data_IF_923080599787
#
_entry.id   IF_923080599787
#
_cell.length_a   1.000
_cell.length_b   1.000
_cell.length_c   1.000
_cell.angle_alpha   90.00
_cell.angle_beta   90.00
_cell.angle_gamma   90.00
#
_symmetry.space_group_name_H-M   'P 1'
#
loop_
_entity.id
_entity.type
_entity.pdbx_description
1 polymer ?
#
# COMPACT_ATOMS: atom_id res chain seq x y z
N UNK A 1 -47.02 -33.78 23.13
CA UNK A 1 -46.93 -31.94 22.93
C UNK A 1 -45.96 -31.71 22.75
N UNK A 2 -44.61 -32.66 23.40
CA UNK A 2 -43.19 -32.11 22.85
C UNK A 2 -42.54 -32.04 21.25
N UNK A 3 -43.05 -32.79 20.37
CA UNK A 3 -42.82 -32.42 18.76
C UNK A 3 -43.25 -31.32 18.48
N UNK A 4 -44.35 -30.25 19.14
CA UNK A 4 -45.12 -29.13 18.13
C UNK A 4 -44.32 -28.46 18.52
N UNK A 5 -43.61 -28.01 19.74
CA UNK A 5 -42.72 -26.85 20.12
C UNK A 5 -41.22 -27.06 19.11
N UNK A 6 -41.10 -28.05 18.49
CA UNK A 6 -39.33 -27.94 18.02
C UNK A 6 -39.76 -27.29 16.54
N UNK A 7 -40.72 -28.25 16.02
CA UNK A 7 -41.10 -27.34 14.34
C UNK A 7 -41.32 -25.97 14.32
N UNK A 8 -41.71 -25.27 15.39
CA UNK A 8 -42.10 -24.02 15.31
C UNK A 8 -40.12 -23.10 15.11
N UNK A 9 -39.88 -23.18 16.24
CA UNK A 9 -38.46 -23.09 16.22
C UNK A 9 -37.57 -22.76 15.15
N UNK A 10 -37.41 -23.91 14.21
CA UNK A 10 -36.97 -24.57 13.06
C UNK A 10 -37.00 -23.06 11.96
N UNK A 11 -38.55 -22.59 12.44
CA UNK A 11 -39.66 -21.80 11.38
C UNK A 11 -38.75 -20.59 11.33
N UNK A 12 -38.61 -20.46 12.94
CA UNK A 12 -38.61 -19.08 13.36
C UNK A 12 -36.86 -18.12 13.23
N UNK A 13 -35.97 -19.73 13.11
CA UNK A 13 -34.69 -18.80 12.84
C UNK A 13 -34.15 -18.21 11.89
N UNK A 14 -34.50 -19.01 10.32
CA UNK A 14 -34.55 -18.32 9.02
C UNK A 14 -34.91 -16.81 8.77
N UNK A 15 -36.19 -16.52 9.74
CA UNK A 15 -37.01 -15.20 9.88
C UNK A 15 -35.86 -13.98 10.65
N UNK A 16 -35.45 -14.73 11.41
CA UNK A 16 -34.82 -14.13 12.35
C UNK A 16 -33.09 -13.36 11.81
N UNK A 17 -33.09 -14.41 11.11
CA UNK A 17 -31.57 -14.12 10.43
C UNK A 17 -31.62 -13.41 8.92
N UNK A 18 -32.95 -13.21 8.18
CA UNK A 18 -33.16 -12.51 7.36
C UNK A 18 -33.57 -10.92 7.34
N UNK A 19 -34.18 -10.88 8.83
CA UNK A 19 -34.58 -9.96 9.22
C UNK A 19 -33.05 -8.83 9.44
N UNK A 20 -32.26 -9.51 10.58
CA UNK A 20 -30.89 -9.15 11.43
C UNK A 20 -30.52 -8.69 9.95
N UNK A 21 -29.95 -9.50 8.93
CA UNK A 21 -29.48 -9.24 7.70
C UNK A 21 -29.99 -8.24 7.10
N UNK A 22 -31.30 -7.87 6.85
CA UNK A 22 -32.14 -6.97 6.28
C UNK A 22 -31.49 -5.23 6.87
N UNK A 23 -31.39 -5.45 8.14
CA UNK A 23 -31.35 -4.47 8.91
C UNK A 23 -29.76 -4.04 8.68
N UNK A 24 -29.22 -5.13 8.95
CA UNK A 24 -27.34 -4.86 8.92
C UNK A 24 -27.46 -4.12 7.37
N UNK A 25 -27.99 -4.80 6.18
CA UNK A 25 -27.90 -4.05 4.92
C UNK A 25 -28.45 -2.77 5.01
N UNK A 26 -29.49 -2.38 5.76
CA UNK A 26 -29.57 -1.04 5.83
C UNK A 26 -29.18 0.37 6.52
N UNK A 27 -28.13 -0.60 7.60
CA UNK A 27 -27.87 0.22 8.68
C UNK A 27 -26.45 0.91 7.39
N UNK A 28 -26.03 -0.37 6.87
CA UNK A 28 -24.86 0.03 5.65
C UNK A 28 -24.89 0.90 4.99
N UNK A 29 -26.10 0.88 4.22
CA UNK A 29 -26.48 1.96 3.19
C UNK A 29 -26.85 3.12 3.38
N UNK A 30 -27.43 3.31 5.15
CA UNK A 30 -27.41 5.11 5.34
C UNK A 30 -26.22 5.43 6.01
N UNK A 31 -24.89 4.40 6.09
CA UNK A 31 -23.95 5.16 6.76
C UNK A 31 -22.86 4.96 5.58
N UNK A 32 -23.19 4.50 4.52
CA UNK A 32 -21.77 4.71 3.26
C UNK A 32 -22.41 4.36 1.98
N UNK A 33 -23.62 5.65 1.76
CA UNK A 33 -24.11 5.71 0.58
C UNK A 33 -23.12 5.80 -0.50
N UNK A 34 -22.39 5.82 -0.74
CA UNK A 34 -20.94 5.79 -1.75
C UNK A 34 -20.51 4.52 -1.58
N UNK A 35 -20.25 3.40 -0.88
CA UNK A 35 -19.61 2.20 -0.58
C UNK A 35 -20.55 1.42 -1.06
N UNK A 36 -22.34 1.09 -0.59
CA UNK A 36 -23.05 0.56 -0.56
C UNK A 36 -23.34 -0.22 -2.48
N UNK A 37 -22.77 0.79 -3.28
CA UNK A 37 -23.54 1.12 -4.71
C UNK A 37 -22.04 0.53 -5.58
N UNK A 38 -20.87 0.58 -4.72
CA UNK A 38 -19.19 0.40 -5.46
C UNK A 38 -19.13 -0.81 -5.43
N UNK A 39 -18.20 -1.70 -6.66
CA UNK A 39 -18.05 -3.02 -6.51
C UNK A 39 -16.66 -3.03 -5.79
N UNK A 40 -17.15 -3.38 -4.51
CA UNK A 40 -16.17 -3.35 -3.58
C UNK A 40 -16.62 -4.75 -2.86
N UNK A 41 -15.32 -5.30 -2.54
CA UNK A 41 -15.60 -7.20 -1.82
C UNK A 41 -16.10 -6.73 -0.27
N UNK A 42 -16.79 -7.64 0.09
CA UNK A 42 -17.65 -7.65 0.84
C UNK A 42 -17.15 -8.75 1.67
N UNK A 43 -17.46 -9.16 3.04
CA UNK A 43 -17.19 -10.33 3.40
C UNK A 43 -18.54 -11.58 3.66
N UNK A 44 -19.68 -10.99 3.28
CA UNK A 44 -20.92 -11.57 3.34
C UNK A 44 -21.03 -12.17 1.54
N UNK A 45 -20.35 -11.60 0.32
CA UNK A 45 -20.02 -11.79 -1.23
C UNK A 45 -19.02 -13.17 -1.13
N UNK A 46 -18.69 -14.59 -0.99
CA UNK A 46 -17.91 -15.40 -1.58
C UNK A 46 -18.05 -15.31 -2.87
N UNK A 47 -17.27 -14.77 -3.94
CA UNK A 47 -17.43 -14.31 -5.04
C UNK A 47 -16.15 -14.96 -5.51
N UNK A 48 -16.33 -15.40 -6.99
CA UNK A 48 -14.77 -16.42 -7.78
C UNK A 48 -13.62 -15.07 -7.90
N UNK A 49 -12.95 -15.26 -7.91
CA UNK A 49 -11.39 -14.59 -8.45
C UNK A 49 -12.02 -14.01 -9.45
N UNK A 50 -11.90 -12.38 -9.51
CA UNK A 50 -11.63 -11.55 -10.57
C UNK A 50 -12.45 -10.87 -10.76
N UNK A 51 -12.60 -9.84 -11.59
CA UNK A 51 -13.30 -8.43 -11.83
C UNK A 51 -14.80 -8.59 -11.51
N UNK A 52 -15.21 -7.73 -10.73
CA UNK A 52 -16.94 -7.32 -10.03
C UNK A 52 -17.85 -6.88 -10.92
N UNK A 53 -17.18 -6.26 -11.76
CA UNK A 53 -18.11 -5.71 -12.17
C UNK A 53 -18.24 -4.28 -13.35
N UNK A 54 -18.45 -3.28 -13.89
CA UNK A 54 -18.91 -2.13 -14.06
C UNK A 54 -19.33 -1.46 -12.68
N UNK A 55 -17.83 -0.32 -12.52
CA UNK A 55 -18.20 0.85 -11.84
C UNK A 55 -19.26 1.66 -11.60
N UNK A 56 -19.78 1.94 -10.97
CA UNK A 56 -21.25 3.30 -11.21
C UNK A 56 -20.08 4.22 -11.16
N UNK A 57 -21.00 5.53 -12.05
CA UNK A 57 -19.75 7.09 -12.20
C UNK A 57 -21.01 7.87 -11.49
N UNK A 58 -20.60 8.38 -10.77
CA UNK A 58 -20.69 9.95 -9.93
C UNK A 58 -20.63 10.99 -10.37
N UNK A 59 -22.18 11.41 -11.46
CA UNK A 59 -21.88 12.63 -11.78
C UNK A 59 -22.34 13.62 -10.51
N UNK A 60 -21.07 14.06 -10.23
CA UNK A 60 -20.90 15.62 -9.50
C UNK A 60 -20.51 16.69 -9.99
N UNK A 61 -21.94 17.29 -10.13
CA UNK A 61 -21.38 18.87 -10.41
C UNK A 61 -20.69 19.52 -9.63
N UNK A 62 -19.47 19.83 -10.17
CA UNK A 62 -18.93 21.29 -9.59
C UNK A 62 -19.29 22.12 -9.45
N UNK A 63 -19.37 23.04 -8.27
CA UNK A 63 -19.85 24.34 -7.74
C UNK A 63 -19.07 25.28 -8.23
N UNK A 64 -19.70 26.33 -8.88
CA UNK A 64 -19.29 27.31 -9.48
C UNK A 64 -17.38 27.72 -8.09
N UNK A 65 -16.51 28.43 -8.92
CA UNK A 65 -15.39 28.40 -8.22
C UNK A 65 -14.32 26.79 -7.82
N UNK A 66 -15.20 25.96 -8.01
CA UNK A 66 -14.22 24.46 -7.98
C UNK A 66 -13.43 23.97 -9.75
N UNK A 67 -12.49 23.40 -9.73
CA UNK A 67 -12.32 23.09 -11.08
C UNK A 67 -11.24 21.82 -10.42
N UNK A 68 -11.01 20.71 -11.18
CA UNK A 68 -10.77 19.25 -11.52
C UNK A 68 -9.13 20.08 -12.61
N UNK A 69 -8.45 19.83 -12.72
CA UNK A 69 -6.95 19.43 -12.74
C UNK A 69 -6.63 17.94 -13.52
N UNK A 70 -6.32 17.40 -14.41
CA UNK A 70 -5.14 16.05 -14.34
C UNK A 70 -4.01 16.27 -15.30
N UNK A 71 -3.04 15.64 -14.42
CA UNK A 71 -1.70 15.67 -14.90
C UNK A 71 -1.05 16.94 -15.03
N UNK A 72 -2.05 17.98 -14.57
CA UNK A 72 -1.48 19.63 -15.20
C UNK A 72 -1.52 20.76 -13.65
N UNK A 73 -0.01 19.98 -12.82
CA UNK A 73 -0.56 21.07 -11.94
C UNK A 73 1.16 20.68 -10.91
N UNK A 74 1.85 22.30 -10.57
CA UNK A 74 3.00 22.16 -10.23
C UNK A 74 3.42 21.26 -9.63
N UNK A 75 4.41 20.75 -9.67
CA UNK A 75 4.88 19.25 -8.91
C UNK A 75 5.03 19.95 -7.04
N UNK A 76 5.57 21.25 -7.28
CA UNK A 76 6.09 21.59 -5.77
C UNK A 76 4.60 22.19 -5.22
N UNK A 77 3.83 22.51 -5.86
CA UNK A 77 2.90 22.80 -5.19
C UNK A 77 1.82 21.54 -4.80
N UNK A 78 1.80 20.21 -5.11
CA UNK A 78 1.31 19.25 -5.27
C UNK A 78 2.00 18.83 -3.76
N UNK A 79 3.25 19.04 -3.66
CA UNK A 79 4.06 18.57 -2.33
C UNK A 79 3.29 19.40 -1.37
N UNK A 80 4.37 20.84 -1.29
CA UNK A 80 3.47 21.35 -0.08
C UNK A 80 2.24 21.00 0.09
N UNK A 81 1.29 20.83 -0.98
CA UNK A 81 -0.09 20.43 -0.08
C UNK A 81 -0.11 19.19 0.52
N UNK A 82 0.60 18.22 0.04
CA UNK A 82 0.92 17.05 0.43
C UNK A 82 1.40 17.44 2.28
N UNK A 83 2.97 18.00 2.20
CA UNK A 83 2.81 17.94 3.69
C UNK A 83 2.22 18.70 4.70
N UNK A 84 1.61 19.31 4.06
CA UNK A 84 0.54 20.21 4.70
C UNK A 84 -1.07 19.67 5.42
N UNK A 85 -1.46 18.30 4.85
CA UNK A 85 -2.81 18.23 4.96
C UNK A 85 -2.68 16.47 5.17
N UNK A 86 -1.39 15.59 4.38
CA UNK A 86 -1.84 14.28 4.09
C UNK A 86 -1.58 13.44 5.70
N UNK A 87 -0.48 14.25 6.01
CA UNK A 87 0.19 13.56 7.78
C UNK A 87 0.83 14.88 8.26
N UNK A 88 0.57 14.93 9.35
CA UNK A 88 1.42 16.16 10.46
C UNK A 88 2.77 16.16 10.64
N UNK A 89 3.37 14.26 10.51
CA UNK A 89 4.52 14.30 10.31
C UNK A 89 5.36 13.92 9.15
N UNK A 90 4.72 13.94 8.22
CA UNK A 90 5.65 13.22 6.91
C UNK A 90 5.64 14.32 5.91
N UNK A 91 7.29 14.08 5.32
CA UNK A 91 7.89 14.92 4.82
C UNK A 91 8.40 14.56 3.70
N UNK A 92 7.62 14.85 2.14
CA UNK A 92 7.83 14.17 1.00
C UNK A 92 8.91 14.20 0.43
N UNK A 93 9.70 12.87 0.28
CA UNK A 93 10.60 12.93 -0.71
C UNK A 93 10.23 13.32 -2.14
N UNK A 94 10.83 14.34 -2.42
CA UNK A 94 10.47 15.26 -3.62
C UNK A 94 10.81 14.29 -5.18
N UNK A 95 11.91 13.34 -5.30
CA UNK A 95 12.22 12.67 -5.94
C UNK A 95 11.32 11.86 -6.09
N UNK A 96 10.94 10.93 -5.03
CA UNK A 96 9.89 9.95 -5.32
C UNK A 96 8.27 10.40 -5.92
N UNK A 97 8.24 11.61 -5.08
CA UNK A 97 6.94 12.30 -5.69
C UNK A 97 6.77 12.28 -7.11
N UNK A 98 8.11 13.35 -7.70
CA UNK A 98 8.89 13.65 -9.04
C UNK A 98 8.69 11.91 -9.87
N UNK A 99 8.88 10.89 -9.60
CA UNK A 99 8.71 10.04 -10.22
C UNK A 99 7.74 9.26 -10.44
N UNK A 100 6.95 9.29 -9.28
CA UNK A 100 5.31 8.39 -9.51
C UNK A 100 4.32 9.11 -10.43
N UNK A 101 4.53 10.36 -9.79
CA UNK A 101 4.19 11.65 -10.57
C UNK A 101 4.08 11.23 -12.10
N UNK A 102 5.53 11.40 -12.58
CA UNK A 102 5.47 11.79 -14.08
C UNK A 102 5.68 9.81 -14.99
N UNK A 103 5.06 9.21 -13.91
CA UNK A 103 5.61 7.52 -14.63
C UNK A 103 4.49 7.29 -15.75
N UNK A 104 4.70 6.54 -17.01
CA UNK A 104 3.83 6.61 -18.06
C UNK A 104 2.34 5.97 -17.43
N UNK A 105 1.55 6.23 -17.93
CA UNK A 105 0.27 6.16 -17.38
C UNK A 105 -0.48 6.45 -16.20
N UNK A 106 0.28 7.06 -15.35
CA UNK A 106 -0.51 7.66 -14.01
C UNK A 106 -1.13 9.06 -14.70
N UNK A 107 -2.04 8.79 -13.42
CA UNK A 107 -3.45 10.15 -13.24
C UNK A 107 -3.03 10.93 -11.92
N UNK A 108 -2.99 12.36 -12.27
CA UNK A 108 -2.72 13.20 -11.38
C UNK A 108 -3.91 13.70 -11.19
N UNK A 109 -4.83 13.79 -10.10
CA UNK A 109 -6.15 14.65 -9.88
C UNK A 109 -5.72 15.84 -9.05
N UNK A 110 -5.61 17.38 -9.37
CA UNK A 110 -6.02 17.97 -8.27
C UNK A 110 -7.35 18.60 -8.50
N UNK A 111 -7.89 19.06 -6.88
CA UNK A 111 -9.10 19.66 -7.20
C UNK A 111 -8.78 20.81 -6.62
N UNK A 112 -9.52 22.10 -7.09
CA UNK A 112 -8.53 23.25 -6.91
C UNK A 112 -9.72 23.77 -6.27
N UNK A 113 -9.82 25.45 -5.33
CA UNK A 113 -11.12 26.13 -5.27
C UNK A 113 -10.57 27.60 -5.25
N UNK A 114 -10.78 28.66 -6.37
CA UNK A 114 -10.43 30.02 -6.63
C UNK A 114 -8.69 29.70 -6.50
N UNK A 115 -8.66 28.54 -7.42
CA UNK A 115 -6.87 28.75 -8.07
C UNK A 115 -6.14 28.32 -6.38
N UNK A 116 -6.64 27.58 -5.84
CA UNK A 116 -5.61 26.99 -4.64
C UNK A 116 -6.15 25.74 -4.42
N UNK A 117 -5.42 24.34 -4.87
CA UNK A 117 -5.11 22.75 -4.50
C UNK A 117 -6.24 23.07 -2.58
N UNK A 118 -7.09 22.05 -2.92
CA UNK A 118 -8.04 21.58 -1.81
C UNK A 118 -7.96 19.74 -1.67
N UNK A 119 -7.54 19.27 -2.63
CA UNK A 119 -7.70 17.95 -3.02
C UNK A 119 -6.71 17.41 -3.90
N UNK A 120 -6.16 16.54 -3.64
CA UNK A 120 -5.68 15.80 -4.62
C UNK A 120 -5.37 14.31 -4.37
N UNK A 121 -5.24 13.43 -6.21
CA UNK A 121 -5.27 12.01 -5.71
C UNK A 121 -4.47 11.42 -6.75
N UNK A 122 -3.61 10.68 -6.73
CA UNK A 122 -2.97 10.10 -7.45
C UNK A 122 -3.27 8.60 -7.97
N UNK A 123 -3.05 7.88 -9.29
CA UNK A 123 -2.70 6.63 -9.34
C UNK A 123 -2.14 6.34 -10.96
N UNK A 124 -1.79 4.81 -10.39
CA UNK A 124 -0.52 4.49 -11.36
C UNK A 124 -0.98 3.00 -11.66
N UNK A 125 -0.57 2.46 -13.07
CA UNK A 125 -0.64 1.50 -13.29
C UNK A 125 0.34 0.25 -12.16
N UNK A 126 0.15 -0.53 -12.29
CA UNK A 126 0.96 -2.17 -11.67
C UNK A 126 0.30 -3.42 -11.78
N UNK A 127 1.31 -3.88 -12.33
CA UNK A 127 1.08 -5.42 -12.99
C UNK A 127 1.62 -6.26 -11.58
N UNK A 128 0.81 -7.27 -11.40
CA UNK A 128 0.67 -7.92 -9.95
C UNK A 128 0.34 -9.76 -10.46
N UNK A 129 1.24 -10.66 -9.83
CA UNK A 129 0.72 -12.16 -10.13
C UNK A 129 0.22 -12.33 -8.80
N UNK A 130 -1.08 -12.65 -9.54
CA UNK A 130 -2.12 -13.17 -8.21
C UNK A 130 -2.10 -14.95 -8.09
N UNK A 131 -1.18 -15.77 -7.82
CA UNK A 131 -0.96 -16.98 -7.86
C UNK A 131 0.06 -16.85 -8.92
N UNK A 132 -0.97 -18.13 -10.22
CA UNK A 132 0.15 -17.80 -11.00
C UNK A 132 -1.10 -16.95 -12.84
N UNK A 133 -1.48 -16.04 -12.36
CA UNK A 133 -1.90 -14.88 -12.93
C UNK A 133 -1.68 -13.55 -13.13
N UNK A 134 -1.24 -12.98 -14.35
CA UNK A 134 -1.14 -11.89 -14.35
C UNK A 134 -2.42 -11.09 -14.46
N UNK A 135 -2.35 -9.81 -13.08
CA UNK A 135 -3.56 -9.13 -13.73
C UNK A 135 -3.29 -7.30 -13.37
N UNK A 136 -3.67 -7.07 -13.98
CA UNK A 136 -3.19 -5.41 -14.21
C UNK A 136 -4.12 -4.49 -13.32
N UNK A 137 -3.58 -3.82 -11.75
CA UNK A 137 -3.93 -3.24 -11.10
C UNK A 137 -3.74 -1.66 -11.54
N UNK A 138 -4.43 -0.78 -10.99
CA UNK A 138 -4.24 0.78 -10.48
C UNK A 138 -3.82 0.90 -9.38
N UNK A 139 -2.91 0.92 -8.51
CA UNK A 139 -2.35 1.21 -7.48
C UNK A 139 -2.96 3.08 -7.21
N UNK A 140 -4.02 3.43 -6.14
CA UNK A 140 -4.54 4.56 -5.52
C UNK A 140 -3.89 4.84 -4.50
N UNK A 141 -2.91 6.18 -4.46
CA UNK A 141 -2.38 6.56 -3.55
C UNK A 141 -2.43 8.14 -3.50
N UNK A 142 -2.02 9.01 -2.08
CA UNK A 142 -2.20 10.19 -1.94
C UNK A 142 -3.73 10.57 -1.83
N UNK A 143 -4.61 10.28 -1.90
CA UNK A 143 -5.92 10.87 -1.39
C UNK A 143 -6.04 11.58 -0.12
N UNK A 144 -5.84 12.92 -0.81
CA UNK A 144 -5.83 13.97 0.33
C UNK A 144 -6.82 15.03 0.48
N UNK A 145 -7.54 15.87 1.26
CA UNK A 145 -8.51 16.85 1.22
C UNK A 145 -8.15 17.85 2.33
N UNK A 146 -8.05 19.25 1.66
CA UNK A 146 -7.79 20.00 2.84
C UNK A 146 -8.68 20.05 3.59
N UNK A 147 -8.64 19.90 5.11
CA UNK A 147 -9.24 19.69 6.47
C UNK A 147 -10.77 20.62 6.64
N UNK A 148 -10.34 21.71 6.32
CA UNK A 148 -11.97 22.53 6.31
C UNK A 148 -13.08 22.38 5.04
N UNK A 149 -12.30 21.25 3.71
CA UNK A 149 -12.74 20.51 2.88
C UNK A 149 -13.61 19.29 3.22
N UNK A 150 -12.97 18.81 4.48
CA UNK A 150 -13.84 17.11 4.73
C UNK A 150 -14.84 16.97 4.70
N UNK A 151 -15.41 15.93 5.13
CA UNK A 151 -16.75 15.50 4.96
C UNK A 151 -17.78 16.39 3.90
N UNK A 152 -17.29 17.20 3.18
CA UNK A 152 -18.39 17.45 1.93
C UNK A 152 -18.43 16.97 0.32
N UNK A 153 -17.87 15.79 0.54
CA UNK A 153 -17.88 15.00 -0.74
C UNK A 153 -16.85 15.01 -1.67
N UNK A 154 -15.59 15.94 -1.11
CA UNK A 154 -14.80 16.11 -2.11
C UNK A 154 -13.93 14.83 -2.05
N UNK A 155 -13.92 13.77 -1.05
CA UNK A 155 -12.71 12.65 -1.52
C UNK A 155 -13.62 11.66 -2.87
N UNK A 156 -14.63 11.81 -2.35
CA UNK A 156 -16.06 10.71 -3.09
C UNK A 156 -15.39 11.44 -4.77
N UNK A 157 -15.37 12.97 -4.92
CA UNK A 157 -15.58 13.48 -6.27
C UNK A 157 -14.29 13.35 -6.56
N UNK A 158 -13.14 13.03 -6.42
CA UNK A 158 -11.80 12.60 -6.77
C UNK A 158 -11.52 11.08 -6.72
N UNK A 159 -12.24 10.21 -5.87
CA UNK A 159 -12.42 8.86 -6.28
C UNK A 159 -12.99 8.89 -7.53
N UNK A 160 -14.33 8.97 -7.75
CA UNK A 160 -15.07 9.10 -8.73
C UNK A 160 -13.92 9.61 -10.34
N UNK A 161 -13.59 10.71 -10.15
CA UNK A 161 -12.98 10.87 -11.36
C UNK A 161 -11.63 9.91 -11.82
N UNK A 162 -11.22 9.16 -10.79
CA UNK A 162 -10.36 8.55 -11.06
C UNK A 162 -10.73 7.13 -11.20
N UNK A 163 -11.49 6.69 -11.44
CA UNK A 163 -12.48 5.51 -11.97
C UNK A 163 -12.81 5.82 -13.03
N UNK A 164 -13.06 7.40 -13.12
CA UNK A 164 -13.55 7.42 -14.57
C UNK A 164 -12.50 7.48 -15.88
N UNK A 165 -11.17 7.96 -14.98
CA UNK A 165 -9.86 8.05 -16.28
C UNK A 165 -9.31 6.66 -16.00
N UNK A 166 -9.28 5.91 -14.88
CA UNK A 166 -8.76 4.54 -15.54
C UNK A 166 -9.71 3.28 -15.59
N UNK A 167 -10.49 3.64 -17.10
CA UNK A 167 -11.60 2.28 -17.29
C UNK A 167 -12.18 1.85 -16.05
N UNK A 168 -13.75 1.61 -16.07
CA UNK A 168 -14.52 1.39 -14.96
C UNK A 168 -14.70 -0.05 -14.99
N UNK A 169 -14.23 -0.30 -15.49
CA UNK A 169 -13.82 -2.26 -15.20
C UNK A 169 -12.35 -2.57 -15.25
N UNK A 170 -11.25 -1.51 -14.97
CA UNK A 170 -10.36 -1.67 -14.53
C UNK A 170 -10.02 -1.74 -12.65
N UNK A 171 -9.60 -3.02 -12.48
CA UNK A 171 -9.24 -3.15 -11.37
C UNK A 171 -8.31 -2.04 -10.66
N UNK A 172 -8.54 -2.00 -9.19
CA UNK A 172 -7.63 -0.85 -8.51
C UNK A 172 -7.59 -1.45 -7.14
N UNK A 173 -6.21 -1.16 -6.65
CA UNK A 173 -5.62 -1.64 -5.25
C UNK A 173 -5.76 -0.18 -4.65
N UNK A 174 -5.57 -0.20 -3.02
CA UNK A 174 -4.86 0.58 -2.88
C UNK A 174 -5.17 0.02 -0.57
N UNK A 175 -3.95 0.91 0.29
CA UNK A 175 -3.91 0.90 1.13
C UNK A 175 -4.36 2.09 1.98
N UNK A 176 -4.44 2.06 3.41
CA UNK A 176 -5.42 2.47 4.31
C UNK A 176 -4.86 2.15 6.06
N UNK A 177 -4.26 3.40 5.98
CA UNK A 177 -3.49 2.91 7.55
C UNK A 177 -4.60 3.55 8.57
N UNK A 178 -4.27 2.39 9.62
CA UNK A 178 -5.09 3.17 11.11
C UNK A 178 -6.13 2.50 11.41
N UNK A 179 -7.33 2.93 10.19
CA UNK A 179 -8.84 2.70 10.39
C UNK A 179 -9.64 1.65 9.49
N UNK A 180 -9.82 1.28 9.89
CA UNK A 180 -10.86 0.36 8.69
C UNK A 180 -11.94 0.57 7.69
N UNK A 181 -12.21 0.38 6.58
CA UNK A 181 -13.08 0.99 6.07
C UNK A 181 -14.52 0.04 6.06
N UNK A 182 -15.76 0.53 5.66
CA UNK A 182 -16.95 -0.39 5.61
C UNK A 182 -17.03 -1.40 5.00
N UNK A 183 -15.95 -2.07 4.20
CA UNK A 183 -15.68 -3.23 3.41
C UNK A 183 -14.45 -4.16 3.66
N UNK A 184 -14.36 -5.14 3.52
CA UNK A 184 -13.69 -6.51 3.64
C UNK A 184 -12.22 -5.77 2.79
N UNK A 185 -11.16 -6.04 3.57
CA UNK A 185 -10.02 -5.68 3.13
C UNK A 185 -9.32 -6.94 2.83
N UNK A 186 -8.66 -7.71 1.69
CA UNK A 186 -7.64 -8.79 1.44
C UNK A 186 -6.52 -9.00 2.24
N UNK A 187 -6.07 -7.94 2.68
CA UNK A 187 -4.60 -8.13 3.89
C UNK A 187 -5.15 -7.29 4.76
N UNK A 188 -4.62 -7.62 5.81
CA UNK A 188 -4.86 -6.91 6.80
C UNK A 188 -3.40 -7.33 7.48
N UNK A 189 -3.09 -6.13 7.79
CA UNK A 189 -1.36 -6.20 8.69
C UNK A 189 -1.28 -4.80 9.57
N UNK A 190 0.85 -4.85 10.23
CA UNK A 190 0.57 -3.87 11.12
C UNK A 190 2.07 -3.63 10.21
N UNK A 191 2.36 -2.13 10.75
CA UNK A 191 3.98 -1.75 10.41
C UNK A 191 4.77 -1.87 11.78
N UNK A 192 5.95 -2.39 12.00
CA UNK A 192 6.68 -2.56 12.85
C UNK A 192 8.31 -1.59 13.13
N UNK A 193 8.66 -0.62 13.48
CA UNK A 193 9.51 0.11 13.52
C UNK A 193 10.78 -0.25 15.09
N UNK A 194 11.95 -0.38 14.65
CA UNK A 194 13.26 -0.43 15.31
C UNK A 194 14.23 0.65 15.13
N UNK A 195 13.92 1.18 16.75
CA UNK A 195 14.62 2.67 16.36
C UNK A 195 16.09 2.38 16.66
N UNK A 196 17.05 2.97 16.61
CA UNK A 196 18.77 2.74 15.82
C UNK A 196 19.45 3.69 16.08
N UNK A 197 18.94 4.70 17.08
CA UNK A 197 19.43 6.17 17.31
C UNK A 197 20.85 5.76 18.22
N UNK A 198 20.65 4.56 18.84
CA UNK A 198 21.19 4.30 20.09
C UNK A 198 22.58 3.51 19.71
N UNK A 199 22.47 2.74 18.09
CA UNK A 199 23.57 1.57 17.87
C UNK A 199 24.69 2.60 17.75
N UNK A 200 25.73 1.76 18.56
CA UNK A 200 27.50 2.45 17.98
C UNK A 200 27.57 1.90 16.85
N UNK A 201 27.85 3.12 15.22
CA UNK A 201 28.51 2.69 14.07
C UNK A 201 29.31 1.72 14.08
N UNK A 202 28.97 0.46 13.49
CA UNK A 202 30.40 0.15 13.24
C UNK A 202 30.68 -0.80 11.37
N UNK A 203 31.62 -0.20 10.85
CA UNK A 203 31.68 -0.88 9.34
C UNK A 203 31.09 -2.25 9.32
N UNK A 204 30.43 -2.44 8.15
CA UNK A 204 29.82 -3.39 8.02
C UNK A 204 30.87 -3.95 6.41
N UNK A 205 31.02 -4.84 6.66
CA UNK A 205 32.15 -5.73 5.25
C UNK A 205 30.89 -6.53 4.74
N UNK A 206 30.02 -6.61 4.92
CA UNK A 206 29.39 -8.28 4.13
C UNK A 206 28.34 -7.55 3.13
N UNK A 207 28.05 -6.26 3.26
CA UNK A 207 27.08 -5.55 2.19
C UNK A 207 27.83 -5.07 0.83
N UNK A 208 27.05 -5.34 0.14
CA UNK A 208 27.49 -4.93 -1.77
C UNK A 208 26.44 -4.33 -2.05
N UNK A 209 26.44 -3.58 -2.83
CA UNK A 209 25.75 -2.84 -3.88
C UNK A 209 25.12 -3.17 -5.40
N UNK A 210 24.13 -3.18 -5.84
CA UNK A 210 23.44 -3.22 -7.08
C UNK A 210 24.54 -2.02 -8.20
N UNK A 211 24.85 -2.99 -9.29
CA UNK A 211 25.73 -2.31 -9.92
C UNK A 211 25.47 -2.31 -11.41
N UNK A 212 25.54 -1.69 -12.47
CA UNK A 212 24.81 -2.53 -13.43
C UNK A 212 25.71 -3.89 -14.64
N UNK A 213 26.72 -3.94 -13.87
CA UNK A 213 27.86 -5.39 -14.22
C UNK A 213 26.94 -6.53 -13.31
N UNK A 214 26.27 -6.62 -12.13
CA UNK A 214 25.73 -7.54 -11.91
C UNK A 214 23.92 -7.40 -11.49
N UNK A 215 23.59 -6.40 -11.52
CA UNK A 215 21.83 -6.44 -11.73
C UNK A 215 21.06 -6.89 -12.69
N UNK A 216 21.28 -7.77 -13.60
CA UNK A 216 21.04 -8.92 -14.30
C UNK A 216 20.64 -9.79 -13.02
N UNK A 217 22.27 -10.70 -12.55
CA UNK A 217 22.06 -11.59 -12.07
C UNK A 217 21.16 -11.64 -10.29
N UNK A 218 21.22 -10.33 -10.11
CA UNK A 218 20.14 -10.02 -8.77
C UNK A 218 18.88 -9.64 -9.37
N UNK A 219 18.03 -9.08 -10.54
CA UNK A 219 17.18 -9.15 -11.13
C UNK A 219 16.69 -11.05 -11.11
N UNK A 220 17.06 -11.76 -11.85
CA UNK A 220 16.79 -13.34 -11.83
C UNK A 220 16.56 -13.78 -10.41
N UNK A 221 17.52 -13.58 -9.27
CA UNK A 221 17.78 -14.06 -8.57
C UNK A 221 16.02 -13.55 -7.54
N UNK A 222 16.26 -12.25 -7.39
CA UNK A 222 15.05 -11.37 -6.67
C UNK A 222 13.64 -11.91 -7.22
N UNK A 223 13.22 -11.86 -8.89
CA UNK A 223 11.54 -12.82 -9.35
C UNK A 223 12.17 -13.92 -8.89
N UNK A 224 12.84 -15.04 -8.86
CA UNK A 224 12.79 -16.68 -8.68
C UNK A 224 12.72 -16.92 -6.89
N UNK A 225 13.35 -15.63 -6.17
CA UNK A 225 12.36 -15.49 -4.55
C UNK A 225 11.24 -15.12 -4.57
N UNK A 226 10.53 -14.19 -5.24
CA UNK A 226 9.36 -13.48 -5.50
C UNK A 226 8.46 -14.70 -5.86
N UNK A 227 8.79 -15.22 -7.06
CA UNK A 227 8.09 -16.74 -7.13
C UNK A 227 7.00 -17.56 -5.85
N UNK A 228 7.80 -17.35 -5.03
CA UNK A 228 7.52 -18.02 -3.77
C UNK A 228 6.28 -17.48 -3.40
N UNK A 229 5.22 -15.95 -3.45
CA UNK A 229 4.36 -15.84 -3.02
C UNK A 229 3.38 -15.78 -3.75
N UNK A 230 2.27 -15.68 -3.18
CA UNK A 230 0.42 -16.07 -4.46
C UNK A 230 0.87 -15.04 -4.69
N UNK A 231 0.52 -13.44 -3.91
CA UNK A 231 0.74 -12.39 -4.46
C UNK A 231 2.16 -11.70 -4.28
N UNK A 232 2.25 -11.50 -5.31
CA UNK A 232 3.58 -10.34 -5.53
C UNK A 232 3.90 -9.46 -7.06
N UNK A 233 4.37 -8.50 -6.91
CA UNK A 233 5.08 -7.58 -8.13
C UNK A 233 6.38 -8.27 -8.59
N UNK A 234 6.51 -8.80 -9.69
CA UNK A 234 7.23 -9.21 -10.73
C UNK A 234 7.93 -7.68 -11.05
N UNK A 235 9.75 -8.30 -10.92
CA UNK A 235 10.35 -6.58 -11.58
C UNK A 235 10.73 -7.34 -13.17
N UNK A 236 10.31 -6.30 -13.85
CA UNK A 236 10.87 -6.56 -15.55
C UNK A 236 12.37 -5.43 -15.73
N UNK A 237 13.00 -5.88 -16.67
CA UNK A 237 14.31 -5.17 -16.52
C UNK A 237 14.29 -3.78 -16.50
N UNK A 238 13.21 -3.48 -16.91
CA UNK A 238 13.45 -1.81 -17.08
C UNK A 238 12.86 -0.93 -15.95
N UNK A 239 12.01 -1.44 -15.39
CA UNK A 239 11.66 -1.22 -14.21
C UNK A 239 12.69 -1.45 -12.94
N UNK A 240 13.36 -2.74 -12.95
CA UNK A 240 14.64 -3.06 -11.47
C UNK A 240 15.95 -2.19 -12.23
N UNK A 241 15.90 -1.75 -13.62
CA UNK A 241 17.36 -0.65 -13.92
C UNK A 241 16.60 1.10 -13.53
N UNK A 242 15.81 1.55 -13.93
CA UNK A 242 14.88 2.86 -13.81
C UNK A 242 15.18 2.86 -11.90
N UNK A 243 14.42 1.77 -11.07
CA UNK A 243 14.11 1.76 -9.43
C UNK A 243 15.61 2.06 -9.07
N UNK A 244 16.76 1.23 -9.22
CA UNK A 244 17.10 0.90 -8.78
C UNK A 244 18.83 1.31 -8.66
N UNK A 245 19.11 1.63 -10.16
CA UNK A 245 20.27 2.23 -11.13
C UNK A 245 19.93 3.62 -11.42
N UNK A 246 19.09 3.96 -12.03
CA UNK A 246 19.12 5.09 -12.81
C UNK A 246 18.28 6.18 -11.89
N UNK A 247 17.72 6.02 -11.61
CA UNK A 247 16.66 7.19 -10.86
C UNK A 247 17.10 6.66 -9.41
N UNK A 248 17.31 5.90 -8.48
CA UNK A 248 17.53 5.67 -7.11
C UNK A 248 16.81 6.03 -6.42
N UNK A 249 15.48 5.42 -6.56
CA UNK A 249 14.65 5.76 -5.97
C UNK A 249 14.36 4.85 -4.98
N UNK A 250 14.89 3.62 -4.29
CA UNK A 250 14.75 2.49 -3.75
C UNK A 250 16.44 2.32 -3.73
N UNK A 251 16.61 1.63 -2.53
CA UNK A 251 17.69 0.87 -1.85
C UNK A 251 17.61 -0.64 -2.13
N UNK A 252 18.72 -1.01 -2.79
CA UNK A 252 18.76 -2.32 -3.12
C UNK A 252 20.22 -3.06 -2.43
N UNK A 253 19.92 -3.54 -1.40
CA UNK A 253 20.87 -3.60 -0.39
C UNK A 253 21.08 -5.58 -0.54
N UNK A 254 22.37 -5.86 -0.59
CA UNK A 254 22.91 -7.22 -0.38
C UNK A 254 23.80 -7.58 0.57
N UNK A 255 23.00 -8.49 1.31
CA UNK A 255 23.70 -8.90 2.41
C UNK A 255 24.67 -10.53 2.59
N UNK A 256 25.56 -10.65 2.01
CA UNK A 256 26.18 -11.47 2.54
C UNK A 256 26.62 -12.24 3.28
N UNK A 257 26.48 -13.52 3.40
CA UNK A 257 27.00 -13.96 5.26
C UNK A 257 28.19 -14.82 4.66
N UNK A 258 28.90 -15.61 5.65
CA UNK A 258 30.01 -15.81 5.87
C UNK A 258 30.12 -17.44 4.74
N UNK A 259 28.81 -18.09 4.42
CA UNK A 259 28.52 -19.32 3.47
C UNK A 259 28.20 -18.58 2.32
N UNK A 260 28.36 -17.01 1.94
CA UNK A 260 27.94 -16.62 0.56
C UNK A 260 26.58 -16.36 0.24
N UNK A 261 26.02 -16.81 1.24
CA UNK A 261 24.61 -16.92 1.29
C UNK A 261 23.90 -15.29 0.93
N UNK A 262 23.01 -14.94 0.25
CA UNK A 262 22.44 -13.88 0.08
C UNK A 262 21.08 -13.66 0.50
N UNK A 263 21.42 -12.53 1.26
CA UNK A 263 19.76 -11.88 1.77
C UNK A 263 19.72 -10.33 0.78
N UNK A 264 18.58 -10.24 0.30
CA UNK A 264 18.23 -8.90 -0.37
C UNK A 264 17.12 -8.24 0.66
N UNK A 265 17.71 -7.05 0.34
CA UNK A 265 16.81 -6.42 1.07
C UNK A 265 16.06 -5.10 0.13
N UNK A 266 15.20 -4.55 0.29
CA UNK A 266 14.61 -3.77 -0.59
C UNK A 266 13.77 -2.20 0.27
N UNK A 267 13.87 -1.55 0.45
CA UNK A 267 13.51 -0.44 1.21
C UNK A 267 13.78 0.98 0.29
N UNK A 268 12.76 2.04 0.60
CA UNK A 268 13.37 3.11 0.28
C UNK A 268 13.11 4.24 1.40
N UNK A 269 13.95 5.21 1.70
CA UNK A 269 13.94 6.43 2.81
C UNK A 269 12.94 7.47 2.75
N UNK A 270 12.50 7.53 4.32
CA UNK A 270 11.17 8.20 4.40
C UNK A 270 12.20 8.90 5.60
N UNK A 271 11.32 10.39 5.60
CA UNK A 271 11.58 11.39 5.93
C UNK A 271 10.06 11.76 7.21
N UNK A 272 10.51 11.88 8.14
CA UNK A 272 9.23 12.07 9.54
C UNK A 272 9.88 13.20 10.20
N UNK A 273 8.96 14.70 10.61
CA UNK A 273 9.17 15.13 11.23
C UNK A 273 8.64 15.39 12.58
N UNK A 274 9.30 15.11 13.51
CA UNK A 274 8.55 15.41 15.19
C UNK A 274 9.11 16.40 15.75
N UNK A 275 8.23 17.17 16.00
CA UNK A 275 8.36 18.22 16.48
C UNK A 275 9.33 19.44 16.08
N UNK A 276 9.81 19.63 14.46
CA UNK A 276 10.98 20.07 14.54
C UNK A 276 11.73 19.31 13.96
N UNK A 277 11.93 18.04 14.49
CA UNK A 277 13.49 17.40 14.68
C UNK A 277 13.11 16.64 13.31
N UNK A 278 14.09 16.29 12.16
CA UNK A 278 14.20 15.56 10.88
C UNK A 278 14.52 14.17 11.44
N UNK A 279 14.07 12.86 11.15
CA UNK A 279 14.03 11.77 11.18
C UNK A 279 14.22 11.07 10.58
N UNK A 280 15.46 10.33 10.23
CA UNK A 280 15.54 9.62 8.49
C UNK A 280 15.12 8.17 9.14
N UNK A 281 14.24 7.56 7.98
CA UNK A 281 13.44 6.12 8.62
C UNK A 281 14.04 5.24 7.29
N UNK A 282 14.27 4.24 7.39
CA UNK A 282 14.61 3.40 6.41
C UNK A 282 13.23 2.38 6.04
N UNK A 283 12.09 2.60 5.18
CA UNK A 283 10.76 1.90 5.48
C UNK A 283 10.97 0.73 4.17
N UNK A 284 11.22 -0.53 4.83
CA UNK A 284 11.97 -2.22 4.47
C UNK A 284 10.50 -2.51 3.68
N UNK A 285 10.61 -2.62 1.89
CA UNK A 285 9.44 -3.02 1.44
C UNK A 285 8.88 -4.78 1.48
N UNK A 286 10.69 -5.10 1.22
CA UNK A 286 10.75 -7.01 1.44
C UNK A 286 12.08 -7.45 1.37
N UNK A 287 12.02 -7.84 2.36
CA UNK A 287 13.74 -8.50 2.39
C UNK A 287 13.35 -10.03 1.60
N UNK A 288 14.38 -10.67 1.16
CA UNK A 288 14.42 -11.94 0.79
C UNK A 288 15.66 -12.69 0.85
N UNK A 289 15.13 -14.04 0.80
CA UNK A 289 16.70 -14.78 0.72
C UNK A 289 16.29 -16.04 1.66
N UNK A 290 17.45 -15.90 2.34
CA UNK A 290 17.85 -17.45 3.45
C UNK A 290 17.38 -16.82 5.05
N UNK A 291 16.59 -17.01 5.26
CA UNK A 291 16.23 -16.41 6.68
C UNK A 291 16.44 -17.24 7.79
N UNK A 292 17.34 -18.12 7.80
CA UNK A 292 18.13 -18.79 8.83
C UNK A 292 18.82 -17.72 9.50
N UNK A 293 19.39 -17.03 8.91
CA UNK A 293 20.68 -16.18 9.69
C UNK A 293 19.72 -14.31 9.51
N UNK A 294 18.74 -14.71 10.18
CA UNK A 294 17.61 -13.47 10.11
C UNK A 294 18.35 -12.48 11.25
N UNK A 295 18.99 -13.19 11.96
CA UNK A 295 19.51 -11.97 13.30
C UNK A 295 20.84 -11.44 12.98
N UNK A 296 21.56 -11.85 12.15
CA UNK A 296 22.65 -11.48 11.93
C UNK A 296 22.51 -10.73 10.40
N UNK A 297 21.65 -10.80 9.84
CA UNK A 297 21.05 -10.04 8.79
C UNK A 297 20.24 -8.66 9.34
N UNK A 298 19.66 -8.50 10.37
CA UNK A 298 18.68 -7.60 11.58
C UNK A 298 19.87 -7.20 12.16
N UNK A 299 21.05 -7.30 12.43
CA UNK A 299 22.63 -6.55 12.82
C UNK A 299 23.63 -6.20 11.24
N UNK A 300 23.50 -6.79 10.74
CA UNK A 300 24.30 -5.66 9.79
C UNK A 300 23.58 -4.67 9.27
N UNK A 301 22.25 -5.08 8.99
CA UNK A 301 21.38 -4.19 7.91
C UNK A 301 21.54 -2.55 9.06
N UNK A 302 20.94 -2.91 10.54
CA UNK A 302 20.72 -1.92 11.60
C UNK A 302 22.25 -1.29 11.52
N UNK A 303 23.47 -2.02 11.72
CA UNK A 303 24.83 -0.98 11.49
C UNK A 303 24.94 -0.42 10.26
N UNK A 304 24.39 -0.83 9.36
CA UNK A 304 24.73 -0.05 7.94
C UNK A 304 23.79 0.86 7.70
N UNK A 305 22.68 1.26 7.66
CA UNK A 305 22.09 2.56 8.07
C UNK A 305 22.22 3.20 9.16
N UNK A 306 22.48 2.57 10.24
CA UNK A 306 23.35 4.04 11.20
C UNK A 306 24.31 4.50 10.96
N UNK A 307 25.14 3.95 9.96
CA UNK A 307 26.46 4.76 9.26
C UNK A 307 26.06 5.61 8.35
N UNK A 308 24.86 5.32 7.47
CA UNK A 308 24.22 6.04 6.78
C UNK A 308 23.39 7.65 7.42
N UNK A 309 23.07 7.63 9.00
CA UNK A 309 22.91 8.30 9.34
C UNK A 309 20.88 7.96 9.11
N UNK A 310 20.52 7.20 9.73
CA UNK A 310 18.95 6.68 9.83
C UNK A 310 18.94 6.47 11.42
N UNK A 311 17.68 6.75 11.30
CA UNK A 311 17.49 6.94 12.43
C UNK A 311 16.59 5.75 13.10
N UNK A 312 15.77 5.29 12.26
CA UNK A 312 14.53 4.06 12.36
C UNK A 312 14.61 3.32 11.13
N UNK A 313 14.00 1.62 11.18
CA UNK A 313 13.71 1.08 10.28
C UNK A 313 12.47 0.63 10.37
N UNK A 314 12.03 0.65 9.58
CA UNK A 314 10.10 0.58 9.23
C UNK A 314 10.03 -0.52 8.33
N UNK A 315 9.04 -1.66 8.70
CA UNK A 315 8.91 -2.93 8.23
C UNK A 315 7.43 -3.51 8.38
N UNK A 316 6.55 -3.48 7.26
CA UNK A 316 5.60 -3.81 7.19
C UNK A 316 5.68 -5.34 7.66
N UNK A 317 4.68 -5.90 8.28
CA UNK A 317 4.45 -7.65 8.47
C UNK A 317 3.93 -8.18 7.28
N UNK A 318 4.34 -8.46 6.32
CA UNK A 318 3.84 -9.23 5.37
C UNK A 318 5.17 -10.18 4.71
N UNK A 319 4.63 -11.14 3.49
CA UNK A 319 6.25 -11.87 3.47
C UNK A 319 6.80 -12.69 4.11
N UNK A 320 8.32 -12.73 4.01
CA UNK A 320 9.37 -12.93 4.69
C UNK A 320 9.86 -11.79 6.06
N UNK A 321 9.48 -10.58 5.86
CA UNK A 321 9.09 -9.79 6.81
C UNK A 321 9.14 -10.10 8.12
N UNK A 322 7.90 -10.62 8.12
CA UNK A 322 7.00 -11.76 9.32
C UNK A 322 8.07 -12.33 10.31
N UNK A 323 8.92 -13.09 9.62
CA UNK A 323 9.77 -13.96 10.10
C UNK A 323 10.90 -12.90 10.90
N UNK A 324 11.79 -11.73 9.72
CA UNK A 324 12.34 -11.17 10.34
C UNK A 324 12.15 -10.03 11.78
N UNK A 325 10.68 -9.72 11.86
CA UNK A 325 10.39 -8.90 12.75
C UNK A 325 9.93 -9.59 13.80
N UNK A 326 9.88 -11.46 14.35
CA UNK A 326 9.43 -11.83 15.18
C UNK A 326 10.83 -12.57 15.87
N UNK A 327 11.77 -12.23 14.97
CA UNK A 327 13.35 -12.53 15.23
C UNK A 327 14.08 -11.41 16.17
N UNK A 328 13.49 -10.37 16.03
CA UNK A 328 14.31 -9.52 16.19
C UNK A 328 13.56 -8.23 16.80
N UNK A 329 14.12 -7.57 17.73
CA UNK A 329 13.02 -6.07 18.89
C UNK A 329 12.74 -5.12 17.62
N UNK A 330 11.76 -5.57 17.10
CA UNK A 330 10.91 -4.45 16.17
C UNK A 330 9.81 -4.36 17.34
N UNK A 331 8.93 -3.51 17.05
CA UNK A 331 7.94 -2.50 18.07
C UNK A 331 6.55 -2.73 16.78
N UNK A 332 5.53 -3.00 17.63
CA UNK A 332 4.41 -2.83 16.48
C UNK A 332 3.94 -1.13 16.70
N UNK A 333 4.15 -0.29 15.30
CA UNK A 333 3.44 0.54 15.27
C UNK A 333 2.04 1.33 15.10
N UNK A 334 1.47 0.62 13.33
CA UNK A 334 0.63 1.05 13.10
C UNK A 334 0.16 -0.13 12.60
N UNK A 335 -1.73 -0.61 11.96
CA UNK A 335 -1.85 -1.07 11.40
C UNK A 335 -2.32 -0.37 9.79
N UNK A 336 -2.33 -1.79 8.86
CA UNK A 336 -2.51 -1.61 7.59
C UNK A 336 -3.38 -2.62 6.92
N UNK A 337 -4.23 -1.76 6.12
CA UNK A 337 -5.05 -2.38 5.56
C UNK A 337 -5.05 -2.29 3.76
N UNK A 338 -4.84 -3.43 2.78
CA UNK A 338 -4.83 -3.25 1.78
C UNK A 338 -6.08 -3.66 0.62
N UNK A 339 -6.53 -3.12 0.28
CA UNK A 339 -8.38 -3.30 -0.37
C UNK A 339 -8.12 -3.51 -2.16
N UNK A 340 -8.93 -3.78 -2.41
CA UNK A 340 -9.63 -4.02 -3.54
C UNK A 340 -10.36 -3.17 -4.08
N UNK A 341 -10.54 -2.43 -5.16
CA UNK A 341 -11.54 -1.65 -5.57
C UNK A 341 -11.65 -2.67 -6.90
N UNK A 342 -13.28 -3.17 -7.62
CA UNK A 342 -13.47 -3.63 -8.59
C UNK A 342 -13.03 -5.22 -8.73
N UNK A 343 -12.13 -5.69 -8.06
CA UNK A 343 -11.49 -6.95 -7.81
C UNK A 343 -11.70 -8.06 -6.94
N UNK A 344 -12.55 -9.01 -7.03
CA UNK A 344 -12.32 -9.83 -6.09
C UNK A 344 -11.49 -10.99 -6.07
N UNK A 345 -10.87 -10.58 -4.84
CA UNK A 345 -9.35 -11.42 -4.21
C UNK A 345 -9.84 -12.82 -3.19
N UNK A 346 -9.56 -13.81 -3.24
CA UNK A 346 -9.38 -14.68 -1.81
C UNK A 346 -8.93 -14.10 -0.67
N UNK A 347 -9.00 -14.22 0.58
CA UNK A 347 -8.07 -13.75 1.74
C UNK A 347 -6.52 -14.50 1.32
N UNK A 348 -5.69 -13.50 1.03
CA UNK A 348 -4.64 -14.17 1.45
C UNK A 348 -4.19 -13.70 2.68
N UNK A 349 -3.09 -14.71 2.95
CA UNK A 349 -2.56 -14.48 4.03
C UNK A 349 -1.22 -13.36 4.03
N UNK A 350 -0.77 -12.65 5.07
CA UNK A 350 0.18 -11.98 5.27
C UNK A 350 1.32 -12.33 5.27
N UNK A 351 1.69 -13.65 5.18
CA UNK A 351 2.95 -14.70 4.58
C UNK A 351 3.19 -14.50 3.64
N UNK A 352 1.78 -14.83 2.44
CA UNK A 352 1.74 -15.24 1.66
C UNK A 352 2.05 -14.04 0.34
N UNK A 353 2.27 -13.18 0.78
CA UNK A 353 2.07 -11.85 0.23
C UNK A 353 3.64 -10.88 0.00
N UNK A 354 4.08 -10.47 -1.10
CA UNK A 354 5.25 -10.20 -1.51
C UNK A 354 4.53 -8.56 -2.59
N UNK A 355 4.34 -7.82 -1.61
CA UNK A 355 3.79 -6.30 -2.31
C UNK A 355 4.57 -5.22 -1.41
N UNK A 356 5.39 -5.31 -2.84
CA UNK A 356 6.48 -4.03 -3.03
C UNK A 356 5.83 -2.69 -3.97
N UNK A 357 4.71 -2.71 -3.12
CA UNK A 357 3.82 -0.96 -3.66
C UNK A 357 4.10 -0.43 -3.04
N UNK A 358 4.85 0.70 -3.60
CA UNK A 358 5.36 2.25 -3.03
C UNK A 358 4.89 2.81 -3.92
#
# INVERSE_FOLDING_TARGET
MAVITYNRLSLYGPIILAFITLVILIRFQIRHPFWDKQPVMRGDMPGLVGVIGTAPVFNIKLKSGYKLLINNYPLLKIRSFLEDNFSNNYNINEDYLKYIISKPGSHNISLLKDGKIIGFIHSEPIDLMIYNSLVQFRYVDYLCIHETYRNNYMATLLISAIIKLNNRRQPIMFKKDYSKLPYTPFISTAYFIKDIRKLRPVKVENIKKLTPFNFYKYLKYTNTLLNRFNMRKPYTKADFFEVFLDKCIMDFIIIENQNGIKTIVIGKKNIYNQNGIILNCFEIDIILGELRYITEVDKCLSNHLKSLGYNYICVPAIGSNIKFIKDNDYKKSSRVYYYTYNYNIPNILPNECALNIN
#
